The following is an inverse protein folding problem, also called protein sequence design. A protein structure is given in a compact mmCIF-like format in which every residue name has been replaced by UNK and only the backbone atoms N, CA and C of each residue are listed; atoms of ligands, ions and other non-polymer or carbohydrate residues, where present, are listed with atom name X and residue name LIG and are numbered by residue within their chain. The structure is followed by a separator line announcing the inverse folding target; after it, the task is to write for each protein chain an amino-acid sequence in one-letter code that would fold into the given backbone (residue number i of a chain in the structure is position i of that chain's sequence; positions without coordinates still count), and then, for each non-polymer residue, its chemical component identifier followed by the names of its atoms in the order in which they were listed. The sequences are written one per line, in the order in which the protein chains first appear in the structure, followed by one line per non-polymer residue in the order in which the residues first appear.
data_IF_699491360466
#
_entry.id   IF_699491360466
#
_cell.length_a   1.000
_cell.length_b   1.000
_cell.length_c   1.000
_cell.angle_alpha   90.00
_cell.angle_beta   90.00
_cell.angle_gamma   90.00
#
_symmetry.space_group_name_H-M   'P 1'
#
loop_
_entity.id
_entity.type
_entity.pdbx_description
1 polymer ?
#
# COMPACT_ATOMS: atom_id res chain seq x y z
N UNK A 1 2.73 1.48 28.55
CA UNK A 1 4.64 1.70 28.17
C UNK A 1 3.91 1.69 26.54
N UNK A 2 4.80 2.68 25.73
CA UNK A 2 4.45 2.07 23.76
C UNK A 2 5.29 1.15 23.71
N UNK A 3 4.85 -0.31 23.53
CA UNK A 3 5.47 -1.47 22.62
C UNK A 3 6.13 -0.97 21.68
N UNK A 4 7.85 -1.43 21.71
CA UNK A 4 7.80 -0.91 20.34
C UNK A 4 7.98 -2.20 19.34
N UNK A 5 7.24 -2.19 18.39
CA UNK A 5 6.83 -2.97 17.36
C UNK A 5 8.48 -3.84 16.78
N UNK A 6 7.88 -5.29 16.80
CA UNK A 6 9.23 -5.85 16.20
C UNK A 6 9.41 -5.73 14.70
N UNK A 7 10.27 -5.71 14.16
CA UNK A 7 10.87 -5.80 12.75
C UNK A 7 9.77 -6.39 11.79
N UNK A 8 9.34 -7.83 12.62
CA UNK A 8 8.31 -8.90 11.57
C UNK A 8 7.00 -8.25 11.29
N UNK A 9 6.85 -7.84 12.63
CA UNK A 9 5.14 -7.01 12.57
C UNK A 9 4.98 -5.92 11.90
N UNK A 10 5.96 -4.88 11.86
CA UNK A 10 6.24 -3.43 10.56
C UNK A 10 6.39 -4.67 9.44
N UNK A 11 6.82 -5.80 8.91
CA UNK A 11 6.93 -6.02 7.29
C UNK A 11 5.50 -6.82 7.13
N UNK A 12 5.02 -7.43 7.73
CA UNK A 12 3.93 -7.58 7.83
C UNK A 12 2.72 -6.61 7.72
N UNK A 13 2.66 -5.80 8.41
CA UNK A 13 1.47 -4.21 8.22
C UNK A 13 2.18 -3.99 6.40
N UNK A 14 3.40 -3.35 5.97
CA UNK A 14 3.84 -3.46 5.04
C UNK A 14 3.32 -3.90 3.58
N UNK A 15 3.76 -5.14 4.16
CA UNK A 15 3.06 -6.40 2.99
C UNK A 15 1.32 -6.94 2.93
N UNK A 16 1.02 -5.76 4.34
CA UNK A 16 -0.58 -5.60 4.26
C UNK A 16 -0.97 -4.41 3.57
N UNK A 17 -0.48 -3.38 3.39
CA UNK A 17 -0.84 -1.71 3.14
C UNK A 17 -0.59 -2.02 1.45
N UNK A 18 0.42 -2.31 1.67
CA UNK A 18 0.93 -2.65 0.07
C UNK A 18 -0.07 -3.46 -0.77
N UNK A 19 -0.66 -4.49 -0.45
CA UNK A 19 -1.67 -5.29 -0.42
C UNK A 19 -2.73 -4.64 -1.22
N UNK A 20 -3.59 -3.84 0.07
CA UNK A 20 -4.61 -3.14 -0.04
C UNK A 20 -4.37 -1.57 -1.10
N UNK A 21 -3.32 -0.94 -0.98
CA UNK A 21 -2.69 -0.19 -2.41
C UNK A 21 -2.67 -0.58 -3.50
N UNK A 22 -2.79 -1.98 -3.83
CA UNK A 22 -2.63 -2.87 -5.27
C UNK A 22 -4.03 -2.96 -5.91
N UNK A 23 -5.09 -2.97 -4.61
CA UNK A 23 -6.06 -3.24 -5.07
C UNK A 23 -7.46 -2.41 -5.24
N UNK A 24 -6.81 -0.87 -5.49
CA UNK A 24 -7.38 0.31 -6.28
C UNK A 24 -7.51 -0.44 -7.54
N UNK A 25 -8.82 -0.04 -7.95
CA UNK A 25 -8.97 -0.18 -9.52
C UNK A 25 -8.64 0.77 -10.42
N UNK A 26 -9.00 1.98 -10.11
CA UNK A 26 -8.31 3.06 -11.08
C UNK A 26 -6.71 2.94 -10.32
N UNK A 27 -5.69 3.74 -11.92
CA UNK A 27 -4.57 3.39 -12.22
C UNK A 27 -3.79 4.82 -10.90
N UNK A 28 -4.10 5.50 -11.14
CA UNK A 28 -3.88 6.45 -10.16
C UNK A 28 -3.65 6.65 -9.15
N UNK A 29 -4.52 6.34 -8.44
CA UNK A 29 -5.03 5.86 -6.96
C UNK A 29 -4.19 4.55 -6.46
N UNK A 30 -3.85 3.32 -7.30
CA UNK A 30 -3.12 2.58 -7.03
C UNK A 30 -1.83 2.99 -7.16
N UNK A 31 -1.57 3.61 -7.90
CA UNK A 31 0.00 4.19 -8.35
C UNK A 31 0.68 4.97 -6.91
N UNK A 32 -0.14 5.93 -6.53
CA UNK A 32 0.14 6.88 -5.83
C UNK A 32 -0.07 5.89 -3.98
N UNK A 33 -1.05 5.61 -3.78
CA UNK A 33 -0.90 4.53 -2.53
C UNK A 33 0.04 3.81 -2.82
N UNK A 34 0.67 2.86 -3.72
CA UNK A 34 1.84 1.97 -4.00
C UNK A 34 3.05 3.19 -3.55
N UNK A 35 3.18 3.80 -3.96
CA UNK A 35 4.37 4.96 -3.83
C UNK A 35 4.52 5.91 -2.47
N UNK A 36 3.17 6.21 -2.04
CA UNK A 36 3.21 5.99 -0.37
C UNK A 36 3.30 5.52 0.29
N UNK A 37 2.93 4.26 0.17
CA UNK A 37 3.40 3.43 1.30
C UNK A 37 4.58 2.47 1.23
N UNK A 38 5.50 2.97 -0.01
CA UNK A 38 6.87 2.21 0.11
C UNK A 38 7.48 3.93 0.74
N UNK A 39 6.84 4.80 1.10
CA UNK A 39 7.78 5.98 1.32
C UNK A 39 7.59 5.66 2.88
N UNK A 40 6.63 5.72 3.27
CA UNK A 40 6.15 5.82 4.73
C UNK A 40 7.11 4.71 5.37
N UNK A 41 7.36 3.78 4.69
CA UNK A 41 8.03 2.35 5.31
C UNK A 41 9.24 2.85 5.54
N UNK A 42 9.72 3.28 4.21
CA UNK A 42 11.43 3.56 4.22
C UNK A 42 11.57 4.42 5.35
N UNK A 43 10.78 5.91 5.71
CA UNK A 43 10.45 6.62 6.73
C UNK A 43 10.51 5.65 8.09
N UNK A 44 10.03 5.26 8.47
CA UNK A 44 9.77 4.27 9.62
C UNK A 44 11.09 3.42 9.73
N UNK A 45 11.42 2.55 9.15
CA UNK A 45 12.93 2.21 9.08
C UNK A 45 14.18 3.22 8.92
N UNK A 46 14.32 4.20 8.52
CA UNK A 46 15.01 5.55 9.11
C UNK A 46 15.19 6.10 10.38
N UNK A 47 13.93 5.68 11.13
CA UNK A 47 13.37 6.93 12.59
C UNK A 47 14.02 5.44 13.41
N UNK A 48 14.94 5.69 14.65
CA UNK A 48 15.85 5.45 15.42
C UNK A 48 15.10 5.25 16.75
N UNK A 49 14.60 6.32 16.85
CA UNK A 49 13.53 6.98 18.08
C UNK A 49 12.40 5.62 18.32
N UNK A 50 12.77 4.84 19.39
CA UNK A 50 11.48 3.56 19.53
C UNK A 50 9.97 4.07 19.37
N UNK A 51 10.23 5.49 20.13
CA UNK A 51 8.41 6.20 20.36
C UNK A 51 8.11 6.61 19.20
N UNK A 52 8.87 7.33 18.23
CA UNK A 52 8.59 7.40 16.83
C UNK A 52 7.90 6.87 16.08
N UNK A 53 8.96 5.55 16.07
CA UNK A 53 8.44 4.10 15.76
C UNK A 53 6.97 3.74 15.73
N UNK A 54 6.84 3.36 16.83
CA UNK A 54 5.42 2.84 17.58
C UNK A 54 4.65 3.66 17.40
N UNK A 55 4.69 5.00 17.55
CA UNK A 55 3.19 6.44 16.46
C UNK A 55 3.52 5.89 15.30
N UNK A 56 4.27 5.90 14.43
CA UNK A 56 4.52 5.27 12.96
C UNK A 56 3.64 4.64 12.71
N UNK A 57 4.27 2.97 13.73
CA UNK A 57 3.24 1.99 13.05
C UNK A 57 1.72 1.93 13.60
N UNK A 58 1.48 2.63 14.70
CA UNK A 58 -0.15 2.44 15.25
C UNK A 58 -0.62 3.46 14.08
N UNK A 59 -0.33 4.80 13.63
CA UNK A 59 -0.83 5.44 12.30
C UNK A 59 -0.92 4.48 11.24
N UNK A 60 -0.35 3.84 10.75
CA UNK A 60 -0.15 3.00 9.83
C UNK A 60 -1.13 2.03 9.80
N UNK A 61 -1.40 1.41 11.10
CA UNK A 61 -2.30 0.28 11.46
C UNK A 61 -3.77 0.77 10.73
N UNK A 62 -3.96 2.37 11.48
CA UNK A 62 -5.08 2.97 11.38
C UNK A 62 -5.08 3.36 9.69
N UNK A 63 -4.23 3.97 9.27
CA UNK A 63 -4.28 4.53 7.57
C UNK A 63 -4.91 2.76 7.06
N UNK A 64 -4.35 1.95 7.38
CA UNK A 64 -4.54 0.28 6.71
C UNK A 64 -5.79 0.09 6.58
N UNK A 65 -6.44 0.48 8.05
CA UNK A 65 -8.23 0.39 8.28
C UNK A 65 -9.03 0.86 7.03
N UNK A 66 -8.56 2.43 6.77
CA UNK A 66 -9.29 3.54 5.76
C UNK A 66 -8.80 3.11 4.19
N UNK A 67 -7.58 2.60 4.17
CA UNK A 67 -7.04 2.41 2.77
C UNK A 67 -7.98 0.79 2.18
N UNK A 68 -8.17 0.10 3.13
CA UNK A 68 -9.29 -0.87 2.28
C UNK A 68 -10.46 -0.79 2.18
N UNK A 69 -10.93 0.48 3.06
CA UNK A 69 -12.51 0.84 3.00
C UNK A 69 -12.45 1.70 1.34
N UNK A 70 -11.68 2.50 1.23
CA UNK A 70 -11.47 3.36 0.20
C UNK A 70 -10.98 2.55 -0.97
N UNK A 71 -10.31 1.38 -1.15
CA UNK A 71 -9.86 0.55 -1.92
C UNK A 71 -11.64 0.06 -2.57
N UNK A 72 -12.42 -0.44 -1.63
CA UNK A 72 -13.99 -1.08 -1.69
C UNK A 72 -14.52 -0.54 -2.85
N UNK A 73 -14.76 1.20 -2.13
CA UNK A 73 -15.44 2.10 -2.61
C UNK A 73 -15.02 2.33 -3.82
N UNK A 74 -13.85 2.92 -4.26
CA UNK A 74 -13.35 2.63 -5.61
C UNK A 74 -13.18 1.52 -6.87
N UNK A 75 -13.45 0.54 -6.23
CA UNK A 75 -14.05 -0.50 -6.87
C UNK A 75 -15.56 -0.56 -7.20
N UNK A 76 -16.66 -0.44 -6.22
CA UNK A 76 -17.87 0.00 -6.55
C UNK A 76 -18.33 1.38 -6.97
N UNK A 77 -17.43 1.75 -7.20
CA UNK A 77 -17.63 3.30 -7.76
C UNK A 77 -16.45 3.33 -8.98
N UNK A 78 -15.98 2.56 -9.02
CA UNK A 78 -14.69 2.89 -10.12
C UNK A 78 -14.88 2.77 -12.01
N UNK A 79 -16.23 2.16 -11.82
CA UNK A 79 -17.18 2.26 -13.31
C UNK A 79 -16.34 1.27 -13.88
N UNK A 80 -16.19 1.26 -15.82
CA UNK A 80 -16.12 0.60 -16.37
C UNK A 80 -14.32 0.85 -16.63
N UNK A 81 -13.57 0.16 -16.30
CA UNK A 81 -11.77 0.23 -16.48
C UNK A 81 -12.10 0.75 -17.64
N UNK A 82 -11.35 2.32 -17.63
CA UNK A 82 -10.95 3.42 -19.07
C UNK A 82 -10.35 2.44 -19.55
N UNK A 83 -10.33 2.71 -21.37
CA UNK A 83 -9.78 2.36 -22.17
C UNK A 83 -8.31 1.87 -22.31
N UNK A 84 -7.30 2.84 -21.55
CA UNK A 84 -6.33 3.17 -21.33
C UNK A 84 -5.79 1.78 -20.10
N UNK A 85 -6.50 1.71 -19.66
CA UNK A 85 -6.12 0.20 -18.17
C UNK A 85 -6.23 -1.21 -19.32
N UNK A 86 -6.98 -1.15 -20.50
CA UNK A 86 -6.88 -2.64 -20.90
C UNK A 86 -6.03 -3.02 -21.35
N UNK A 87 -4.70 -2.13 -22.15
CA UNK A 87 -3.69 -2.47 -22.60
C UNK A 87 -2.24 -2.40 -21.86
N UNK A 88 -2.44 -2.25 -20.48
CA UNK A 88 -0.83 -2.21 -20.16
C UNK A 88 -0.69 -3.28 -19.22
N UNK A 89 -1.37 -4.73 -19.77
CA UNK A 89 -1.14 -5.73 -19.57
C UNK A 89 -0.29 -6.93 -19.80
N UNK A 90 -0.89 -6.76 -21.72
CA UNK A 90 -0.27 -7.40 -22.87
C UNK A 90 1.42 -7.17 -23.41
N UNK A 91 2.14 -6.29 -22.50
CA UNK A 91 3.25 -6.29 -22.78
C UNK A 91 4.53 -7.09 -22.24
N UNK A 92 4.21 -8.25 -21.58
CA UNK A 92 5.43 -9.05 -20.96
C UNK A 92 5.61 -10.49 -21.04
N UNK A 93 4.98 -11.03 -22.19
CA UNK A 93 4.84 -11.84 -22.28
C UNK A 93 5.08 -12.88 -23.65
N UNK A 94 6.66 -11.91 -24.38
CA UNK A 94 7.01 -12.77 -25.25
C UNK A 94 8.44 -13.58 -24.98
N UNK A 95 8.15 -14.87 -25.05
CA UNK A 95 9.51 -15.64 -25.62
C UNK A 95 10.66 -15.72 -25.02
N UNK A 96 10.95 -16.27 -23.69
CA UNK A 96 12.35 -16.78 -23.90
C UNK A 96 11.80 -18.52 -24.65
N UNK A 97 12.58 -18.72 -25.59
CA UNK A 97 12.86 -20.41 -26.07
C UNK A 97 13.99 -20.65 -25.75
#
# INVERSE_FOLDING_TARGET
MATTPSRQQILRLYGSTLRAAKSFSSYNFRNYFVWRTRENFRSIQAEQDPVKVSRAYNEAVNELGVLRRSAIINQIYGGRRLAVEGQSEVGTRIQGS
#
